data_IF_772880497297
#
_entry.id   IF_772880497297
#
_cell.length_a   1.000
_cell.length_b   1.000
_cell.length_c   1.000
_cell.angle_alpha   90.00
_cell.angle_beta   90.00
_cell.angle_gamma   90.00
#
_symmetry.space_group_name_H-M   'P 1'
#
loop_
_entity.id
_entity.type
_entity.pdbx_description
1 polymer ?
#
# COMPACT_ATOMS: atom_id res chain seq x y z
N UNK A 1 -1.37 27.51 -23.25
CA UNK A 1 -1.96 26.43 -22.44
C UNK A 1 -0.90 25.03 -22.30
N UNK A 2 -1.29 25.42 -21.00
CA UNK A 2 -0.22 24.50 -19.81
C UNK A 2 -1.07 23.29 -20.07
N UNK A 3 -0.55 22.17 -20.06
CA UNK A 3 -1.10 21.10 -20.44
C UNK A 3 -1.41 20.34 -18.55
N UNK A 4 -2.65 19.47 -18.33
CA UNK A 4 -2.32 18.65 -17.04
C UNK A 4 -1.05 18.31 -16.72
N UNK A 5 -0.65 18.37 -15.32
CA UNK A 5 0.55 17.70 -14.94
C UNK A 5 0.25 16.04 -14.71
N UNK A 6 1.04 15.32 -15.50
CA UNK A 6 1.10 14.20 -15.32
C UNK A 6 1.62 13.34 -14.14
N UNK A 7 1.24 12.26 -13.54
CA UNK A 7 1.52 11.74 -12.26
C UNK A 7 1.68 10.39 -12.64
N UNK A 8 2.33 9.47 -12.68
CA UNK A 8 2.27 8.33 -13.04
C UNK A 8 2.07 7.20 -11.68
N UNK A 9 0.86 5.98 -11.42
CA UNK A 9 0.99 5.54 -10.41
C UNK A 9 2.00 4.52 -10.41
N UNK A 10 2.78 4.18 -9.49
CA UNK A 10 3.91 3.06 -9.44
C UNK A 10 2.97 1.77 -8.73
N UNK A 11 2.41 1.28 -9.61
CA UNK A 11 1.48 0.40 -8.83
C UNK A 11 1.39 -0.58 -9.81
N UNK A 12 1.05 -2.10 -9.99
CA UNK A 12 1.01 -3.26 -10.39
C UNK A 12 -1.08 -3.67 -9.94
N UNK A 13 -1.40 -2.78 -8.66
CA UNK A 13 -2.80 -3.52 -7.83
C UNK A 13 -3.32 -2.91 -8.41
N UNK A 14 -4.52 -3.00 -9.38
CA UNK A 14 -5.39 -2.64 -9.52
C UNK A 14 -6.72 -2.05 -8.69
N UNK A 15 -6.75 -2.41 -7.52
CA UNK A 15 -7.65 -2.25 -6.59
C UNK A 15 -6.75 -0.50 -5.91
N UNK A 16 -5.76 -0.86 -5.52
CA UNK A 16 -4.91 0.84 -5.25
C UNK A 16 -4.96 1.74 -6.39
N UNK A 17 -4.79 1.52 -7.62
CA UNK A 17 -4.91 2.38 -8.37
C UNK A 17 -6.13 3.03 -8.23
N UNK A 18 -7.08 2.07 -8.84
CA UNK A 18 -8.42 2.99 -8.53
C UNK A 18 -8.79 3.48 -7.20
N UNK A 19 -8.12 3.04 -5.97
CA UNK A 19 -8.50 4.23 -4.88
C UNK A 19 -7.44 5.14 -4.75
N UNK A 20 -6.38 5.40 -5.47
CA UNK A 20 -5.41 6.60 -5.68
C UNK A 20 -5.90 7.64 -6.85
N UNK A 21 -6.78 7.19 -7.92
CA UNK A 21 -7.14 7.70 -8.87
C UNK A 21 -8.71 8.18 -8.78
N UNK A 22 -9.42 7.93 -7.46
CA UNK A 22 -10.54 8.47 -7.11
C UNK A 22 -10.19 9.69 -5.88
N UNK A 23 -9.27 9.61 -5.02
CA UNK A 23 -8.59 10.49 -4.22
C UNK A 23 -7.67 12.37 -5.13
N UNK A 24 -7.44 11.73 -6.18
CA UNK A 24 -6.57 12.34 -7.27
C UNK A 24 -7.97 13.16 -8.15
N UNK A 25 -8.48 12.66 -8.28
CA UNK A 25 -9.59 13.15 -9.25
C UNK A 25 -10.42 14.90 -9.16
N UNK A 26 -10.18 15.02 -8.08
CA UNK A 26 -10.16 16.27 -7.80
C UNK A 26 -9.32 17.42 -8.30
N UNK A 27 -8.34 16.92 -7.82
CA UNK A 27 -7.01 17.81 -8.63
C UNK A 27 -6.61 17.54 -10.20
N UNK A 28 -6.28 18.78 -10.48
CA UNK A 28 -6.26 19.37 -12.16
C UNK A 28 -4.40 18.44 -12.75
N UNK A 29 -4.77 16.99 -12.11
CA UNK A 29 -3.41 15.91 -12.88
C UNK A 29 -4.41 15.02 -13.61
N UNK A 30 -3.60 14.56 -14.56
CA UNK A 30 -3.57 13.35 -15.32
C UNK A 30 -3.00 12.01 -14.80
N UNK A 31 -3.41 11.21 -14.04
CA UNK A 31 -3.28 10.07 -13.82
C UNK A 31 -2.96 9.08 -15.05
N UNK A 32 -1.44 8.41 -14.79
CA UNK A 32 -0.99 7.31 -15.79
C UNK A 32 -0.87 6.16 -15.16
N UNK A 33 -1.09 5.25 -15.39
CA UNK A 33 -0.59 4.07 -15.65
C UNK A 33 0.19 3.05 -16.58
N UNK A 34 0.51 1.78 -15.65
CA UNK A 34 1.33 0.90 -16.41
C UNK A 34 0.88 0.55 -17.86
N UNK A 35 -0.85 0.59 -17.92
CA UNK A 35 -1.43 0.26 -19.39
C UNK A 35 -1.17 1.66 -19.98
N UNK A 36 -0.69 3.03 -19.75
CA UNK A 36 -0.60 4.35 -20.30
C UNK A 36 1.04 4.24 -20.92
N UNK A 37 2.18 3.59 -19.93
CA UNK A 37 3.14 3.89 -20.31
C UNK A 37 4.08 2.18 -20.72
N UNK A 38 3.11 1.47 -20.33
CA UNK A 38 4.01 0.20 -20.45
C UNK A 38 4.27 -0.25 -19.65
N UNK A 39 5.23 -1.62 -19.75
CA UNK A 39 5.64 -1.91 -18.02
C UNK A 39 6.52 -1.31 -17.16
N UNK A 40 6.12 -1.60 -15.46
CA UNK A 40 6.99 -0.44 -15.09
C UNK A 40 8.06 -1.68 -14.56
N UNK A 41 9.25 -0.56 -14.30
CA UNK A 41 10.25 -1.49 -13.22
C UNK A 41 10.17 -2.20 -11.98
N UNK A 42 10.66 -3.96 -12.15
CA UNK A 42 10.30 -4.29 -10.59
C UNK A 42 11.45 -3.29 -9.43
N UNK A 43 10.52 -3.47 -8.70
CA UNK A 43 11.27 -2.68 -7.78
C UNK A 43 11.16 -3.98 -6.43
N UNK A 44 12.01 -4.09 -5.57
CA UNK A 44 12.53 -5.36 -4.31
C UNK A 44 12.13 -3.97 -3.26
N UNK A 45 11.14 -4.28 -2.86
CA UNK A 45 10.51 -4.13 -1.31
C UNK A 45 10.98 -4.63 -0.12
N UNK A 46 12.27 -3.96 -0.14
CA UNK A 46 13.39 -4.62 1.18
C UNK A 46 13.79 -3.84 1.89
N UNK A 47 12.95 -2.35 2.23
CA UNK A 47 13.34 -1.52 3.15
C UNK A 47 12.53 -1.97 4.65
N UNK A 48 13.02 -1.42 5.45
CA UNK A 48 12.01 -1.55 6.97
C UNK A 48 11.14 -0.63 7.14
N UNK A 49 10.49 0.01 6.58
CA UNK A 49 9.63 0.61 7.16
C UNK A 49 8.79 0.60 5.51
N UNK A 50 7.42 1.33 5.89
CA UNK A 50 6.24 1.22 4.67
C UNK A 50 6.87 3.10 3.89
N UNK A 51 7.60 4.15 4.61
CA UNK A 51 8.09 4.81 3.93
C UNK A 51 9.33 4.70 3.25
N UNK A 52 10.18 3.85 3.50
CA UNK A 52 11.26 3.76 2.94
C UNK A 52 11.10 2.81 1.42
N UNK A 53 9.96 1.98 1.39
CA UNK A 53 9.32 1.17 0.37
C UNK A 53 8.53 2.24 -0.30
N UNK A 54 7.87 2.52 -0.28
CA UNK A 54 7.34 3.62 -1.27
C UNK A 54 8.07 4.80 -1.93
N UNK A 55 8.87 4.82 -0.99
CA UNK A 55 10.27 6.18 -1.85
C UNK A 55 10.98 5.43 -2.77
N UNK A 56 10.94 4.65 -2.50
CA UNK A 56 12.19 3.63 -3.33
C UNK A 56 11.48 2.86 -4.72
N UNK A 57 10.28 2.56 -4.52
CA UNK A 57 9.42 2.52 -5.88
C UNK A 57 9.00 3.60 -6.71
N UNK A 58 8.53 4.63 -5.80
CA UNK A 58 8.64 6.20 -6.34
C UNK A 58 9.85 6.29 -7.33
N UNK A 59 10.62 6.45 -6.60
CA UNK A 59 12.29 6.44 -7.02
C UNK A 59 12.78 6.36 -8.25
N UNK A 60 12.53 4.85 -8.34
CA UNK A 60 13.25 3.90 -9.25
C UNK A 60 12.40 3.39 -9.81
N UNK A 61 10.94 4.07 -10.42
CA UNK A 61 9.69 4.34 -11.26
C UNK A 61 10.11 5.28 -11.74
N UNK A 62 10.00 6.65 -11.34
CA UNK A 62 10.42 7.77 -12.05
C UNK A 62 11.74 8.17 -12.71
N UNK A 63 12.78 7.08 -12.25
CA UNK A 63 14.06 7.09 -12.92
C UNK A 63 13.92 6.31 -14.17
N UNK A 64 13.20 5.55 -14.08
CA UNK A 64 13.31 4.65 -15.55
C UNK A 64 12.08 5.05 -16.51
N UNK A 65 11.32 5.80 -15.99
CA UNK A 65 10.40 6.67 -17.40
C UNK A 65 10.63 7.69 -17.30
N UNK A 66 11.47 8.79 -16.63
CA UNK A 66 11.37 9.79 -16.34
C UNK A 66 10.10 10.64 -16.02
N UNK A 67 9.28 10.32 -15.44
CA UNK A 67 7.72 11.10 -15.26
C UNK A 67 7.89 11.06 -13.54
N UNK A 68 6.88 11.71 -13.44
CA UNK A 68 6.22 11.91 -12.15
C UNK A 68 5.94 11.16 -11.70
N UNK A 69 6.17 10.28 -10.57
CA UNK A 69 5.63 9.28 -9.59
C UNK A 69 5.49 9.28 -8.43
N UNK A 70 4.07 8.77 -8.10
CA UNK A 70 3.25 7.80 -7.05
C UNK A 70 3.16 6.69 -6.78
N UNK A 71 3.77 6.38 -5.67
CA UNK A 71 3.71 4.84 -5.11
C UNK A 71 3.37 4.88 -3.60
N UNK A 72 3.29 4.05 -3.25
CA UNK A 72 2.45 3.94 -1.86
C UNK A 72 3.09 2.31 -1.80
N UNK A 73 3.33 2.48 -0.19
CA UNK A 73 3.40 1.06 0.79
C UNK A 73 2.23 1.14 1.89
N UNK A 74 1.77 -0.11 1.78
CA UNK A 74 0.56 -0.12 3.11
C UNK A 74 0.68 -1.60 3.66
N UNK A 75 -0.01 -1.50 5.04
CA UNK A 75 -0.09 -2.76 5.37
C UNK A 75 -0.22 -2.82 7.01
N UNK A 76 -0.80 -3.85 7.46
CA UNK A 76 -1.17 -3.99 9.18
C UNK A 76 -0.01 -3.85 10.04
N UNK A 77 -0.34 -3.51 11.14
CA UNK A 77 0.36 -3.37 12.48
C UNK A 77 -0.46 -3.68 13.25
N UNK A 78 -0.21 -4.95 14.27
CA UNK A 78 -1.23 -5.37 15.26
C UNK A 78 -0.18 -5.24 16.51
N UNK A 79 -0.51 -4.64 17.71
CA UNK A 79 0.18 -4.71 18.54
C UNK A 79 0.95 -5.42 19.63
N UNK A 80 -0.04 -7.01 19.71
CA UNK A 80 0.44 -7.96 19.91
C UNK A 80 1.76 -8.47 19.76
N UNK A 81 1.53 -8.57 18.01
CA UNK A 81 2.84 -8.78 17.66
C UNK A 81 3.79 -7.95 16.84
N UNK A 82 4.25 -7.24 18.14
CA UNK A 82 5.22 -6.21 18.19
C UNK A 82 4.86 -5.37 16.78
N UNK A 83 3.76 -5.12 16.28
CA UNK A 83 4.03 -4.22 14.85
C UNK A 83 4.00 -4.91 13.39
N UNK A 84 4.06 -6.77 13.56
CA UNK A 84 3.55 -7.53 12.53
C UNK A 84 2.32 -7.47 12.33
N UNK A 85 1.92 -7.81 10.71
CA UNK A 85 2.83 -8.26 9.86
C UNK A 85 3.56 -6.87 9.27
N UNK A 86 3.18 -5.85 9.23
CA UNK A 86 4.03 -5.09 9.01
C UNK A 86 4.29 -4.66 7.43
N UNK A 87 5.56 -4.33 7.20
CA UNK A 87 5.70 -3.82 5.54
C UNK A 87 6.14 -5.81 5.03
N UNK A 88 5.59 -6.66 5.94
CA UNK A 88 5.46 -8.39 5.12
C UNK A 88 3.97 -8.43 4.93
N UNK A 89 3.30 -7.63 5.52
CA UNK A 89 1.85 -7.13 5.22
C UNK A 89 1.44 -8.61 4.05
N UNK A 90 1.90 -8.27 2.56
CA UNK A 90 1.30 -8.56 1.37
C UNK A 90 1.39 -10.30 1.57
N UNK A 91 2.61 -10.58 2.05
CA UNK A 91 3.34 -12.13 2.09
C UNK A 91 3.36 -12.55 3.61
N UNK A 92 2.75 -12.19 4.19
CA UNK A 92 2.84 -12.87 6.02
C UNK A 92 2.58 -14.37 5.73
N UNK A 93 2.00 -15.33 5.03
CA UNK A 93 1.89 -16.35 5.17
C UNK A 93 2.76 -17.07 4.12
N UNK A 94 3.80 -16.30 3.51
CA UNK A 94 4.78 -16.39 2.19
C UNK A 94 4.53 -16.19 1.50
N UNK A 95 3.62 -16.61 0.31
CA UNK A 95 3.11 -16.35 -0.67
C UNK A 95 2.37 -14.37 -1.03
N UNK A 96 3.28 -13.71 -1.65
CA UNK A 96 2.56 -12.35 -2.33
C UNK A 96 1.24 -12.57 -2.47
N UNK A 97 0.72 -11.83 -2.19
CA UNK A 97 -0.85 -10.95 -2.61
C UNK A 97 -1.64 -12.59 -2.32
N UNK A 98 -1.75 -13.96 -1.58
CA UNK A 98 -2.41 -14.94 -1.21
C UNK A 98 -3.19 -14.43 0.35
N UNK A 99 -4.52 -13.47 0.03
CA UNK A 99 -5.08 -12.48 1.15
C UNK A 99 -5.77 -13.73 1.79
N UNK A 100 -5.85 -14.81 1.42
CA UNK A 100 -7.00 -15.89 2.11
C UNK A 100 -5.88 -16.39 3.27
N UNK A 101 -4.81 -17.02 2.93
CA UNK A 101 -3.32 -17.28 3.56
C UNK A 101 -3.26 -16.45 4.54
N UNK A 102 -3.32 -14.89 4.18
CA UNK A 102 -2.56 -14.26 5.28
C UNK A 102 -3.47 -13.80 6.41
N UNK A 103 -4.66 -13.82 6.13
CA UNK A 103 -6.00 -13.96 6.92
C UNK A 103 -5.92 -14.92 7.82
N UNK A 104 -5.96 -16.21 7.10
CA UNK A 104 -6.14 -17.12 8.01
C UNK A 104 -4.34 -17.22 8.77
N UNK A 105 -3.87 -16.81 8.86
CA UNK A 105 -2.28 -17.06 9.81
C UNK A 105 -2.69 -16.00 10.28
N UNK A 106 -3.07 -15.09 10.19
CA UNK A 106 -3.39 -13.59 10.95
C UNK A 106 -4.41 -14.23 12.50
N UNK A 107 -5.59 -14.93 12.10
CA UNK A 107 -6.32 -15.64 12.91
C UNK A 107 -5.68 -16.63 14.22
N UNK A 108 -4.54 -17.22 13.32
CA UNK A 108 -3.98 -18.30 13.86
C UNK A 108 -3.12 -18.27 14.99
N UNK A 109 -1.86 -16.74 14.66
CA UNK A 109 -1.31 -16.28 15.66
C UNK A 109 -2.08 -15.71 16.58
N UNK A 110 -2.95 -15.10 16.36
CA UNK A 110 -3.95 -14.27 17.33
C UNK A 110 -5.23 -14.91 18.33
N UNK A 111 -4.84 -16.22 17.62
CA UNK A 111 -5.71 -17.14 18.91
C UNK A 111 -5.64 -17.49 20.25
N UNK A 112 -7.04 -17.10 21.16
CA UNK A 112 -6.59 -16.93 22.29
C UNK A 112 -5.64 -15.39 22.91
N UNK A 113 -5.01 -14.76 22.07
CA UNK A 113 -4.67 -13.44 22.36
C UNK A 113 -6.07 -12.04 22.68
N UNK A 114 -5.61 -11.42 23.52
CA UNK A 114 -7.18 -10.48 23.92
C UNK A 114 -6.63 -9.49 23.60
N UNK A 115 -5.68 -8.94 23.64
CA UNK A 115 -4.56 -7.42 22.80
C UNK A 115 -4.75 -7.66 21.41
N UNK A 116 -6.20 -7.07 20.92
CA UNK A 116 -6.72 -7.41 19.33
C UNK A 116 -5.88 -5.77 18.66
N UNK A 117 -5.68 -5.00 19.49
CA UNK A 117 -5.27 -3.64 18.65
C UNK A 117 -4.30 -3.66 17.33
N UNK A 118 -4.93 -3.02 16.60
CA UNK A 118 -4.31 -3.04 15.36
C UNK A 118 -4.40 -1.26 14.67
N UNK A 119 -3.12 -1.39 13.67
CA UNK A 119 -3.72 -0.05 12.40
C UNK A 119 -3.23 -0.44 11.40
N UNK A 120 -3.81 0.23 10.28
CA UNK A 120 -3.30 0.16 8.89
C UNK A 120 -2.82 1.42 8.62
N UNK A 121 -1.18 0.82 8.00
CA UNK A 121 -0.78 2.42 7.87
C UNK A 121 -0.49 2.05 6.11
N UNK A 122 -0.77 3.39 5.69
CA UNK A 122 -0.38 4.20 4.74
C UNK A 122 0.88 4.92 4.26
N UNK A 123 1.91 4.62 3.83
CA UNK A 123 2.80 5.69 3.00
C UNK A 123 2.67 6.04 1.29
N UNK A 124 2.67 7.14 1.61
CA UNK A 124 2.86 7.61 -0.37
C UNK A 124 4.05 8.29 -0.35
N UNK A 125 4.81 7.96 -1.58
CA UNK A 125 5.95 9.01 -1.58
C UNK A 125 5.42 9.28 -3.34
N UNK A 126 5.84 10.50 -3.71
CA UNK A 126 5.76 11.51 -4.82
C UNK A 126 7.22 11.66 -5.45
N UNK A 127 7.44 11.60 -6.16
CA UNK A 127 8.95 12.11 -6.75
C UNK A 127 8.38 13.00 -7.98
N UNK A 128 9.08 14.48 -8.26
CA UNK A 128 8.89 15.20 -9.07
C UNK A 128 10.05 15.62 -9.57
N UNK A 129 10.64 16.47 -10.51
CA UNK A 129 11.35 17.59 -10.31
C UNK A 129 12.03 18.53 -9.77
N UNK A 130 11.54 18.61 -8.84
CA UNK A 130 11.76 19.30 -7.42
C UNK A 130 12.00 18.08 -6.45
N UNK A 131 12.51 16.91 -6.35
CA UNK A 131 12.82 16.35 -5.28
C UNK A 131 11.39 15.32 -5.04
N UNK A 132 11.54 14.55 -3.83
CA UNK A 132 11.12 13.74 -3.43
C UNK A 132 10.45 14.39 -1.84
N UNK A 133 9.12 13.58 -1.86
CA UNK A 133 8.14 13.99 -0.49
C UNK A 133 7.26 12.68 -0.14
N UNK A 134 7.30 12.50 1.27
CA UNK A 134 7.05 11.05 1.53
C UNK A 134 6.33 11.73 2.63
N UNK A 135 4.66 11.22 2.37
CA UNK A 135 3.60 11.14 3.81
C UNK A 135 2.82 9.81 4.06
N UNK A 136 2.61 9.80 5.80
CA UNK A 136 2.08 8.65 6.26
C UNK A 136 0.66 8.89 6.67
N UNK A 137 -0.30 7.95 6.73
CA UNK A 137 -1.53 8.10 7.49
C UNK A 137 -1.36 6.69 8.28
N UNK A 138 -2.67 6.31 9.24
CA UNK A 138 -3.06 5.32 9.65
C UNK A 138 -4.54 5.56 10.12
N UNK A 139 -5.10 4.61 9.97
CA UNK A 139 -6.60 4.15 11.26
C UNK A 139 -6.15 3.24 12.09
N UNK A 140 -6.44 3.21 13.14
CA UNK A 140 -6.77 2.43 14.35
C UNK A 140 -7.89 1.33 14.12
N UNK A 141 -7.48 0.28 14.99
CA UNK A 141 -8.95 -0.50 14.90
C UNK A 141 -8.54 -1.70 15.72
N UNK A 142 -9.22 -2.84 15.40
CA UNK A 142 -9.02 -3.75 16.10
C UNK A 142 -8.96 -5.13 15.35
N UNK A 143 -8.48 -6.20 15.50
CA UNK A 143 -8.44 -7.34 14.67
C UNK A 143 -9.90 -8.49 15.22
N UNK A 144 -10.98 -8.62 13.99
CA UNK A 144 -11.81 -9.21 14.69
C UNK A 144 -11.82 -10.74 15.02
N UNK A 145 -12.76 -12.03 15.50
CA UNK A 145 -12.42 -12.92 15.28
C UNK A 145 -12.64 -13.65 14.01
N UNK A 146 -13.21 -13.43 13.31
CA UNK A 146 -13.55 -14.10 11.58
C UNK A 146 -13.76 -13.15 10.90
N UNK A 147 -13.83 -13.88 9.87
CA UNK A 147 -13.62 -12.99 8.43
C UNK A 147 -15.13 -12.16 8.50
N UNK A 148 -15.36 -10.80 8.02
CA UNK A 148 -16.42 -10.25 7.51
C UNK A 148 -16.64 -9.65 6.40
N UNK A 149 -17.90 -9.55 5.74
CA UNK A 149 -17.84 -8.70 4.58
C UNK A 149 -16.92 -9.44 3.03
N UNK A 150 -17.26 -8.60 1.97
CA UNK A 150 -16.62 -9.04 0.73
C UNK A 150 -16.03 -7.82 -0.28
N UNK A 151 -16.20 -6.87 0.97
CA UNK A 151 -15.63 -5.39 -0.19
C UNK A 151 -14.15 -5.23 0.14
N UNK A 152 -13.54 -4.67 -0.45
CA UNK A 152 -12.00 -4.19 -0.13
C UNK A 152 -11.35 -5.54 -0.86
N UNK A 153 -9.59 -5.43 0.12
CA UNK A 153 -8.72 -6.39 -0.36
C UNK A 153 -7.74 -6.58 0.84
N UNK A 154 -6.81 -7.31 0.92
CA UNK A 154 -6.12 -7.83 2.19
C UNK A 154 -6.71 -8.41 3.46
N UNK A 155 -6.48 -7.55 4.75
CA UNK A 155 -7.04 -7.60 5.99
C UNK A 155 -8.14 -6.91 6.48
N UNK A 156 -9.13 -6.53 4.85
CA UNK A 156 -10.25 -5.66 5.28
C UNK A 156 -11.32 -6.88 6.05
N UNK A 157 -11.39 -7.78 5.52
CA UNK A 157 -12.60 -8.85 6.44
C UNK A 157 -12.17 -8.48 7.69
N UNK A 158 -11.10 -9.02 8.15
CA UNK A 158 -10.94 -8.87 9.95
C UNK A 158 -10.48 -7.54 10.57
N UNK A 159 -10.12 -6.87 9.83
CA UNK A 159 -9.80 -5.06 10.60
C UNK A 159 -11.20 -4.29 10.95
N UNK A 160 -11.33 -4.43 11.88
CA UNK A 160 -12.32 -3.23 12.63
C UNK A 160 -11.78 -1.92 12.99
N UNK A 161 -12.59 -0.72 12.53
CA UNK A 161 -11.86 0.72 12.47
C UNK A 161 -12.16 1.10 13.87
#
# INVERSE_FOLDING_TARGET
>A
MVGLQEVLIASGNGKKIREIRGLLAPLSVQVLTADDVGPLPEVIEDAPTFAGNAAKKARETALATGRWCLADDSGLEVEALDGAPGVLSARFAGEHGDDGANNEKLLRVLSGEGNRRARFVCALALVTDQGEQCKRGWVEGAIGHELRGSQGFGYDPLFLP
#
